data_IF_928531234814
#
_entry.id   IF_928531234814
#
_cell.length_a   1.000
_cell.length_b   1.000
_cell.length_c   1.000
_cell.angle_alpha   90.00
_cell.angle_beta   90.00
_cell.angle_gamma   90.00
#
_symmetry.space_group_name_H-M   'P 1'
#
loop_
_entity.id
_entity.type
_entity.pdbx_description
1 polymer ?
#
# COMPACT_ATOMS: atom_id res chain seq x y z
N UNK A 1 -18.57 -2.42 38.98
CA UNK A 1 -18.12 -2.66 38.19
C UNK A 1 -18.79 -2.71 36.52
N UNK A 2 -17.93 -1.54 35.45
CA UNK A 2 -18.81 -1.71 34.41
C UNK A 2 -17.37 -2.11 33.29
N UNK A 3 -18.12 -3.38 32.86
CA UNK A 3 -17.69 -4.21 31.91
C UNK A 3 -17.70 -3.69 30.52
N UNK A 4 -16.72 -3.02 29.93
CA UNK A 4 -16.66 -2.73 28.42
C UNK A 4 -16.20 -3.90 27.60
N UNK A 5 -17.70 -4.06 27.22
CA UNK A 5 -17.58 -5.48 25.94
C UNK A 5 -17.40 -4.68 24.81
N UNK A 6 -16.40 -5.03 23.98
CA UNK A 6 -15.77 -4.49 22.76
C UNK A 6 -16.91 -4.69 21.82
N UNK A 7 -17.43 -3.48 21.49
CA UNK A 7 -18.87 -3.01 20.50
C UNK A 7 -18.22 -2.87 18.72
N UNK A 8 -16.63 -2.89 18.85
CA UNK A 8 -16.24 -2.73 17.45
C UNK A 8 -15.80 -3.94 16.47
N UNK A 9 -16.48 -4.04 15.47
CA UNK A 9 -17.37 -5.10 14.51
C UNK A 9 -15.73 -6.11 14.01
N UNK A 10 -15.54 -6.59 14.50
CA UNK A 10 -14.23 -7.61 13.58
C UNK A 10 -14.10 -7.86 12.35
N UNK A 11 -13.32 -6.83 11.62
CA UNK A 11 -13.20 -7.06 10.28
C UNK A 11 -13.21 -8.35 9.50
N UNK A 12 -14.05 -8.58 9.33
CA UNK A 12 -13.94 -10.74 8.40
C UNK A 12 -13.56 -10.43 7.26
N UNK A 13 -12.33 -11.38 7.21
CA UNK A 13 -11.84 -11.29 5.86
C UNK A 13 -12.35 -11.94 4.78
N UNK A 14 -13.24 -10.96 3.97
CA UNK A 14 -13.99 -12.42 2.64
C UNK A 14 -13.26 -12.27 1.65
N UNK A 15 -12.86 -13.84 1.07
CA UNK A 15 -11.78 -14.57 0.39
C UNK A 15 -12.92 -13.37 -1.13
N UNK A 16 -11.99 -13.11 -1.69
CA UNK A 16 -11.71 -12.55 -2.90
C UNK A 16 -12.07 -13.98 -4.47
N UNK A 17 -13.05 -13.74 -5.22
CA UNK A 17 -13.15 -14.27 -6.27
C UNK A 17 -12.49 -13.93 -7.98
N UNK A 18 -12.29 -14.34 -8.84
CA UNK A 18 -11.77 -13.54 -10.13
C UNK A 18 -12.77 -12.80 -10.30
N UNK A 19 -12.56 -11.77 -11.08
CA UNK A 19 -13.72 -10.86 -11.78
C UNK A 19 -14.16 -11.27 -12.74
N UNK A 20 -12.85 -11.61 -13.80
CA UNK A 20 -13.38 -12.22 -15.35
C UNK A 20 -14.15 -13.36 -14.74
N UNK A 21 -13.59 -14.48 -14.34
CA UNK A 21 -14.50 -15.72 -14.02
C UNK A 21 -15.85 -15.22 -13.48
N UNK A 22 -16.18 -14.70 -12.38
CA UNK A 22 -17.04 -14.50 -12.11
C UNK A 22 -18.33 -14.05 -13.33
N UNK A 23 -17.85 -13.13 -14.18
CA UNK A 23 -18.67 -12.35 -15.36
C UNK A 23 -18.74 -13.89 -16.39
N UNK A 24 -18.12 -15.06 -16.16
CA UNK A 24 -18.91 -15.85 -17.00
C UNK A 24 -19.59 -16.80 -16.27
N UNK A 25 -19.64 -16.80 -14.78
CA UNK A 25 -21.14 -17.49 -14.18
C UNK A 25 -19.24 -18.95 -13.36
N UNK A 26 -17.97 -18.39 -13.50
CA UNK A 26 -17.38 -19.32 -12.95
C UNK A 26 -17.06 -18.60 -11.64
N UNK A 27 -16.74 -19.12 -10.39
CA UNK A 27 -16.62 -19.07 -8.83
C UNK A 27 -15.04 -19.52 -8.77
N UNK A 28 -13.95 -18.94 -9.17
CA UNK A 28 -12.40 -19.06 -8.62
C UNK A 28 -11.89 -18.46 -7.88
N UNK A 29 -11.50 -18.91 -6.45
CA UNK A 29 -10.61 -17.86 -5.93
C UNK A 29 -9.25 -17.11 -6.64
N UNK A 30 -9.12 -15.97 -6.43
CA UNK A 30 -8.09 -14.92 -7.05
C UNK A 30 -6.59 -15.60 -6.76
N UNK A 31 -6.46 -16.25 -5.29
CA UNK A 31 -5.25 -16.76 -4.70
C UNK A 31 -4.88 -18.05 -5.82
N UNK A 32 -3.68 -17.74 -6.18
CA UNK A 32 -3.07 -19.13 -7.02
C UNK A 32 -3.39 -18.97 -8.98
N UNK A 33 -4.55 -18.17 -8.44
CA UNK A 33 -5.43 -18.58 -10.00
C UNK A 33 -5.46 -17.68 -11.27
N UNK A 34 -3.81 -17.06 -11.22
CA UNK A 34 -3.74 -15.53 -12.47
C UNK A 34 -3.23 -16.65 -13.54
N UNK A 35 -2.43 -17.37 -13.20
CA UNK A 35 -1.88 -18.30 -14.59
C UNK A 35 -3.15 -19.18 -14.94
N UNK A 36 -4.08 -20.12 -14.25
CA UNK A 36 -4.86 -20.65 -14.39
C UNK A 36 -6.57 -19.93 -15.38
N UNK A 37 -6.44 -19.18 -15.09
CA UNK A 37 -7.59 -18.49 -15.62
C UNK A 37 -7.72 -18.76 -17.12
N UNK A 38 -9.01 -19.72 -17.52
CA UNK A 38 -9.54 -19.45 -18.60
C UNK A 38 -9.63 -18.43 -19.72
N UNK A 39 -10.12 -17.81 -18.51
CA UNK A 39 -10.31 -16.47 -19.84
C UNK A 39 -9.30 -14.97 -19.52
N UNK A 40 -8.22 -15.51 -19.56
CA UNK A 40 -6.85 -14.48 -19.45
C UNK A 40 -7.25 -13.76 -20.98
N UNK A 41 -7.03 -14.50 -22.01
CA UNK A 41 -7.19 -13.98 -22.89
C UNK A 41 -8.31 -13.37 -23.74
N UNK A 42 -9.80 -13.67 -23.34
CA UNK A 42 -11.22 -13.65 -23.70
C UNK A 42 -11.41 -11.83 -24.04
N UNK A 43 -12.04 -11.69 -24.88
CA UNK A 43 -11.83 -10.70 -25.93
C UNK A 43 -13.52 -9.66 -25.57
N UNK A 44 -13.93 -10.60 -24.23
CA UNK A 44 -15.52 -10.37 -24.18
C UNK A 44 -15.38 -8.37 -23.51
N UNK A 45 -16.52 -8.20 -23.87
CA UNK A 45 -17.05 -6.64 -23.64
C UNK A 45 -16.75 -6.30 -21.62
N UNK A 46 -17.07 -7.42 -21.27
CA UNK A 46 -16.89 -7.64 -19.73
C UNK A 46 -15.59 -7.61 -19.22
N UNK A 47 -14.37 -8.61 -20.01
CA UNK A 47 -13.50 -8.41 -19.59
C UNK A 47 -12.46 -7.47 -19.92
N UNK A 48 -13.11 -6.62 -21.16
CA UNK A 48 -11.83 -5.17 -21.22
C UNK A 48 -12.40 -4.05 -20.21
N UNK A 49 -13.75 -4.02 -19.69
CA UNK A 49 -14.31 -3.26 -18.78
C UNK A 49 -13.31 -3.84 -17.28
N UNK A 50 -13.42 -4.74 -17.02
CA UNK A 50 -12.38 -5.32 -16.33
C UNK A 50 -11.06 -4.67 -15.99
N UNK A 51 -10.08 -5.09 -16.87
CA UNK A 51 -8.82 -4.73 -17.29
C UNK A 51 -8.92 -3.05 -17.20
N UNK A 52 -9.42 -2.18 -17.88
CA UNK A 52 -9.41 -0.86 -17.50
C UNK A 52 -9.45 -0.83 -16.18
N UNK A 53 -10.72 -0.96 -15.33
CA UNK A 53 -10.89 -0.84 -14.19
C UNK A 53 -9.44 -0.95 -13.09
N UNK A 54 -8.79 -2.59 -13.74
CA UNK A 54 -7.54 -2.66 -13.03
C UNK A 54 -6.26 -1.80 -13.18
N UNK A 55 -6.57 -0.93 -14.22
CA UNK A 55 -5.45 0.08 -14.93
C UNK A 55 -5.34 0.88 -14.07
N UNK A 56 -6.95 1.71 -14.15
CA UNK A 56 -7.54 2.65 -13.19
C UNK A 56 -6.74 2.57 -11.58
N UNK A 57 -6.90 1.52 -10.98
CA UNK A 57 -6.81 1.39 -9.87
C UNK A 57 -5.39 1.36 -9.55
N UNK A 58 -4.42 0.48 -10.29
CA UNK A 58 -3.27 0.50 -10.37
C UNK A 58 -2.60 1.93 -10.52
N UNK A 59 -3.07 2.91 -11.01
CA UNK A 59 -2.71 4.10 -11.31
C UNK A 59 -2.41 4.83 -10.35
N UNK A 60 -4.62 5.08 -9.60
CA UNK A 60 -4.71 5.71 -8.32
C UNK A 60 -4.64 5.35 -7.48
N UNK A 61 -3.36 4.09 -7.12
CA UNK A 61 -2.82 3.53 -6.00
C UNK A 61 -1.58 4.48 -6.12
N UNK A 62 -1.05 4.24 -7.56
CA UNK A 62 0.29 4.83 -7.51
C UNK A 62 0.36 6.42 -6.92
N UNK A 63 -0.43 7.29 -8.09
CA UNK A 63 -0.64 8.43 -7.43
C UNK A 63 -0.61 8.78 -5.49
N UNK A 64 -1.92 8.36 -5.22
CA UNK A 64 -2.15 8.49 -3.95
C UNK A 64 -0.69 7.95 -2.99
N UNK A 65 -0.03 7.19 -3.43
CA UNK A 65 1.31 6.89 -2.83
C UNK A 65 2.47 8.19 -2.73
N UNK A 66 2.15 8.46 -4.06
CA UNK A 66 3.41 9.63 -4.54
C UNK A 66 2.92 11.26 -3.88
N UNK A 67 1.48 11.19 -3.65
CA UNK A 67 0.72 12.11 -3.01
C UNK A 67 1.20 11.96 -1.68
N UNK A 68 1.54 10.67 -0.93
CA UNK A 68 0.97 10.59 0.64
C UNK A 68 2.90 11.22 1.08
N UNK A 69 3.59 10.43 0.07
CA UNK A 69 5.76 10.93 -0.07
C UNK A 69 5.53 12.49 -0.15
N UNK A 70 5.41 13.17 -0.57
CA UNK A 70 5.29 14.40 -1.24
C UNK A 70 4.73 15.19 0.36
N UNK A 71 3.65 15.04 0.54
CA UNK A 71 2.77 15.41 1.50
C UNK A 71 4.16 15.17 3.33
N UNK A 72 4.51 14.30 3.41
CA UNK A 72 5.36 14.05 4.57
C UNK A 72 6.50 14.77 4.14
N UNK A 73 6.96 14.56 3.02
CA UNK A 73 8.57 15.60 2.67
C UNK A 73 8.60 16.75 2.89
N UNK A 74 6.76 17.44 2.34
CA UNK A 74 6.35 18.96 2.42
C UNK A 74 6.48 19.25 4.23
N UNK A 75 5.80 17.86 4.64
CA UNK A 75 6.13 18.47 5.86
C UNK A 75 7.14 18.61 6.74
N UNK A 76 8.01 17.58 6.30
CA UNK A 76 9.58 17.23 7.02
C UNK A 76 10.18 18.68 6.57
N UNK A 77 9.98 18.77 5.31
CA UNK A 77 10.72 20.61 4.81
C UNK A 77 10.42 22.00 5.48
N UNK A 78 8.56 21.79 6.04
CA UNK A 78 8.36 23.15 6.85
C UNK A 78 9.44 22.84 8.76
N UNK A 79 8.88 21.51 9.11
CA UNK A 79 9.62 21.24 10.17
C UNK A 79 11.00 21.99 10.32
N UNK A 80 12.32 21.52 9.22
CA UNK A 80 13.50 21.49 9.26
C UNK A 80 13.43 23.42 8.91
N UNK A 81 12.87 24.16 7.75
CA UNK A 81 12.40 25.86 7.83
C UNK A 81 11.92 26.23 9.38
N UNK A 82 11.47 25.54 10.03
CA UNK A 82 10.98 26.04 11.77
C UNK A 82 12.28 25.89 12.39
N UNK A 83 12.75 24.55 12.52
CA UNK A 83 14.38 24.92 13.29
C UNK A 83 15.43 26.12 13.18
N UNK A 84 15.45 26.08 11.73
CA UNK A 84 16.68 27.28 11.50
C UNK A 84 16.01 28.05 12.18
N UNK A 85 15.02 28.97 11.89
CA UNK A 85 14.71 30.22 12.03
C UNK A 85 14.52 30.23 13.50
N UNK A 86 13.68 29.19 14.79
CA UNK A 86 13.62 29.44 16.03
C UNK A 86 14.95 29.09 16.80
N UNK A 87 16.08 27.91 16.13
CA UNK A 87 16.47 27.05 17.21
C UNK A 87 15.81 26.25 18.22
N UNK A 88 14.65 25.80 18.08
CA UNK A 88 14.06 25.12 19.23
C UNK A 88 13.41 24.03 17.78
N UNK A 89 13.50 22.87 18.43
CA UNK A 89 12.34 22.13 17.40
C UNK A 89 10.96 21.81 18.20
N UNK A 90 10.21 22.16 17.18
CA UNK A 90 8.97 22.47 17.82
C UNK A 90 8.50 21.33 18.46
N UNK A 91 8.15 21.60 19.52
CA UNK A 91 7.77 20.46 20.41
C UNK A 91 6.05 19.78 20.54
N UNK A 92 5.85 20.48 19.56
CA UNK A 92 3.87 20.12 19.25
C UNK A 92 3.86 19.93 18.19
N UNK A 93 4.15 19.33 17.43
CA UNK A 93 4.30 18.36 16.17
C UNK A 93 4.85 16.67 16.19
N UNK A 94 4.86 16.36 17.42
CA UNK A 94 4.84 14.88 17.19
C UNK A 94 3.47 14.32 17.24
N UNK A 95 3.40 14.20 15.78
CA UNK A 95 1.86 12.89 15.68
C UNK A 95 2.45 11.86 16.43
N UNK A 96 2.05 11.82 17.31
CA UNK A 96 1.95 10.28 18.06
C UNK A 96 1.95 8.52 17.20
N UNK A 97 3.43 8.69 17.31
CA UNK A 97 3.66 7.42 16.01
C UNK A 97 3.58 6.23 17.41
N UNK A 98 2.16 6.01 17.46
CA UNK A 98 1.48 5.04 18.21
C UNK A 98 1.97 3.58 16.86
N UNK A 99 2.38 3.37 16.30
CA UNK A 99 3.21 2.41 15.61
C UNK A 99 2.98 1.16 16.54
N UNK A 100 1.88 -0.18 16.20
CA UNK A 100 2.37 -1.52 16.62
C UNK A 100 2.66 -2.44 15.46
N UNK A 101 4.37 -2.28 15.69
CA UNK A 101 4.78 -3.80 15.80
C UNK A 101 3.87 -4.92 14.38
N UNK A 102 5.32 -5.10 13.34
CA UNK A 102 5.39 -6.47 13.00
C UNK A 102 6.75 -6.07 11.63
N UNK A 103 8.13 -6.84 12.57
CA UNK A 103 8.87 -7.11 11.90
C UNK A 103 9.98 -6.63 10.98
N UNK A 104 11.22 -6.85 10.42
CA UNK A 104 12.15 -7.26 9.61
C UNK A 104 12.76 -5.35 9.62
N UNK A 105 13.77 -4.85 10.53
CA UNK A 105 14.80 -4.09 10.06
C UNK A 105 15.59 -4.76 8.98
N UNK A 106 15.47 -3.84 7.95
CA UNK A 106 16.43 -4.14 6.98
C UNK A 106 18.21 -3.21 6.93
N UNK A 107 18.70 -3.85 7.91
CA UNK A 107 19.95 -2.62 7.87
C UNK A 107 20.44 -2.10 6.49
N UNK A 108 20.77 -0.99 6.20
CA UNK A 108 21.12 -0.58 5.02
C UNK A 108 22.82 -0.42 5.60
N UNK A 109 23.06 -1.33 4.60
CA UNK A 109 24.88 -0.62 5.18
C UNK A 109 25.54 -1.32 3.73
N UNK A 110 25.52 -0.49 2.98
CA UNK A 110 26.50 -0.78 1.41
C UNK A 110 27.90 -0.62 1.82
N UNK A 111 28.74 -1.99 1.25
CA UNK A 111 29.48 -1.63 1.43
C UNK A 111 30.42 -1.51 -0.40
N UNK A 112 30.65 -0.17 -0.72
CA UNK A 112 31.47 -0.35 -1.49
C UNK A 112 32.55 -0.80 -1.46
N UNK A 113 33.56 -2.00 -2.39
CA UNK A 113 34.18 -2.75 -2.58
C UNK A 113 34.79 -3.19 -3.91
N UNK A 114 35.53 -1.67 -4.43
CA UNK A 114 36.58 -2.72 -5.66
C UNK A 114 36.21 -3.62 -6.29
N UNK A 115 35.83 -3.18 -7.31
CA UNK A 115 36.37 -4.05 -8.68
C UNK A 115 37.81 -3.84 -9.32
N UNK A 116 38.60 -4.67 -9.04
CA UNK A 116 40.29 -4.86 -9.37
C UNK A 116 40.21 -4.57 -11.35
N UNK A 117 40.45 -3.82 -11.97
CA UNK A 117 41.10 -4.08 -13.60
C UNK A 117 41.73 -4.86 -13.17
N UNK A 118 41.53 -6.31 -13.92
CA UNK A 118 42.68 -7.17 -14.60
C UNK A 118 41.78 -7.59 -15.46
#
# INVERSE_FOLDING_TARGET
>A
MMEAVSRYPKKVMKRKYCAKCQKHNMMKEVKGHKNDCPFTSCPCEHCRKIEVKRYTSRMNVKKRRADSLQEELAARRAQVSLLRLTGRTPVSCVKNFNRPSTGKMASVLSPLTKISWI
#
